data_IF_294128636803
#
_entry.id   IF_294128636803
#
_cell.length_a   1.000
_cell.length_b   1.000
_cell.length_c   1.000
_cell.angle_alpha   90.00
_cell.angle_beta   90.00
_cell.angle_gamma   90.00
#
_symmetry.space_group_name_H-M   'P 1'
#
loop_
_entity.id
_entity.type
_entity.pdbx_description
1 polymer ?
#
# COMPACT_ATOMS: atom_id res chain seq x y z
N UNK A 1 -11.31 -1.13 26.87
CA UNK A 1 -11.35 -2.38 25.87
C UNK A 1 -11.13 -2.32 24.87
N UNK A 2 -10.46 -2.98 23.69
CA UNK A 2 -9.74 -2.59 22.78
C UNK A 2 -10.44 -3.69 21.92
N UNK A 3 -10.70 -3.27 20.63
CA UNK A 3 -11.70 -4.43 19.42
C UNK A 3 -10.45 -5.87 18.90
N UNK A 4 -10.93 -6.59 18.16
CA UNK A 4 -10.40 -7.77 18.17
C UNK A 4 -9.66 -7.55 16.80
N UNK A 5 -9.98 -6.76 15.88
CA UNK A 5 -9.07 -5.73 14.76
C UNK A 5 -7.44 -6.17 14.80
N UNK A 6 -6.78 -6.65 13.82
CA UNK A 6 -5.80 -6.99 13.83
C UNK A 6 -5.12 -5.84 12.60
N UNK A 7 -4.23 -5.46 13.73
CA UNK A 7 -3.23 -4.15 12.72
C UNK A 7 -1.36 -4.63 12.12
N UNK A 8 -1.42 -5.97 12.41
CA UNK A 8 0.06 -6.88 12.30
C UNK A 8 0.01 -6.62 10.94
N UNK A 9 -0.62 -6.97 9.84
CA UNK A 9 -0.65 -7.03 8.44
C UNK A 9 -0.22 -5.60 8.10
N UNK A 10 -0.71 -4.44 8.32
CA UNK A 10 -1.04 -3.46 8.13
C UNK A 10 0.59 -2.61 8.74
N UNK A 11 0.78 -2.99 9.50
CA UNK A 11 1.93 -2.35 9.84
C UNK A 11 3.23 -3.20 8.94
N UNK A 12 3.19 -4.25 9.04
CA UNK A 12 4.35 -4.81 8.51
C UNK A 12 4.53 -4.26 6.80
N UNK A 13 3.14 -3.95 5.78
CA UNK A 13 3.15 -3.26 4.77
C UNK A 13 3.84 -1.27 5.12
N UNK A 14 3.22 -0.94 6.49
CA UNK A 14 4.12 0.46 6.29
C UNK A 14 5.69 0.29 6.64
N UNK A 15 5.80 -0.80 7.11
CA UNK A 15 7.28 -1.15 7.59
C UNK A 15 7.78 -1.31 6.43
N UNK A 16 7.44 -2.49 5.77
CA UNK A 16 8.28 -2.80 4.27
C UNK A 16 8.10 -1.52 3.77
N UNK A 17 7.27 -0.60 3.45
CA UNK A 17 7.70 0.37 2.30
C UNK A 17 8.66 1.55 3.05
N UNK A 18 9.08 1.62 4.27
CA UNK A 18 9.77 2.44 4.42
C UNK A 18 11.21 2.06 4.29
N UNK A 19 11.36 0.56 4.14
CA UNK A 19 12.65 -0.05 4.03
C UNK A 19 13.42 0.52 2.63
N UNK A 20 14.83 0.32 2.90
CA UNK A 20 15.93 0.36 2.03
C UNK A 20 15.65 0.20 0.64
N UNK A 21 15.09 -1.35 0.83
CA UNK A 21 15.26 -2.12 -0.03
C UNK A 21 14.05 -1.51 -1.16
N UNK A 22 12.76 -1.12 -0.76
CA UNK A 22 11.81 -0.79 -1.45
C UNK A 22 11.97 0.83 -1.98
N UNK A 23 12.62 1.97 -0.76
CA UNK A 23 12.49 2.75 -0.88
C UNK A 23 14.20 3.39 -2.10
N UNK A 24 14.97 2.58 -2.37
CA UNK A 24 15.78 2.43 -3.52
C UNK A 24 15.08 1.58 -4.50
N UNK A 25 14.55 0.77 -4.76
CA UNK A 25 13.38 0.18 -5.58
C UNK A 25 12.79 1.45 -6.48
N UNK A 26 11.77 2.16 -5.56
CA UNK A 26 11.10 3.36 -5.93
C UNK A 26 12.10 4.43 -6.97
N UNK A 27 12.94 4.60 -6.00
CA UNK A 27 13.51 5.69 -6.44
C UNK A 27 14.59 5.35 -8.02
N UNK A 28 15.18 3.98 -8.34
CA UNK A 28 15.48 3.71 -9.64
C UNK A 28 14.56 3.95 -10.23
N UNK A 29 13.29 3.96 -9.89
CA UNK A 29 12.00 3.34 -11.22
C UNK A 29 11.62 4.77 -11.83
N UNK A 30 10.91 5.66 -10.26
CA UNK A 30 10.63 6.69 -11.11
C UNK A 30 11.12 7.81 -10.58
N UNK A 31 12.51 7.93 -10.05
CA UNK A 31 13.88 9.06 -9.58
C UNK A 31 12.86 9.92 -8.33
N UNK A 32 12.20 9.06 -7.54
CA UNK A 32 12.11 9.56 -5.98
C UNK A 32 11.55 8.31 -5.52
N UNK A 33 11.86 8.79 -3.94
CA UNK A 33 11.59 8.16 -3.00
C UNK A 33 9.92 8.01 -2.59
N UNK A 34 9.31 6.72 -1.97
CA UNK A 34 7.42 6.74 -1.78
C UNK A 34 7.76 7.04 -0.54
N UNK A 35 6.35 8.40 -0.44
CA UNK A 35 6.29 8.97 0.76
C UNK A 35 5.10 7.87 1.85
N UNK A 36 5.06 6.51 1.44
CA UNK A 36 4.59 5.61 2.26
C UNK A 36 3.28 6.31 2.81
N UNK A 37 2.56 7.42 2.50
CA UNK A 37 1.58 8.00 2.89
C UNK A 37 0.15 6.79 2.98
N UNK A 38 -0.14 6.43 2.04
CA UNK A 38 -1.16 5.26 1.64
C UNK A 38 -0.86 4.09 3.24
N UNK A 39 0.51 3.84 3.13
CA UNK A 39 0.26 2.69 4.45
C UNK A 39 0.08 3.41 5.69
N UNK A 40 0.44 4.64 5.80
CA UNK A 40 0.61 5.12 6.87
C UNK A 40 -1.15 5.73 7.42
N UNK A 41 -1.61 6.01 5.96
CA UNK A 41 -3.75 6.20 6.53
C UNK A 41 -4.27 4.83 6.70
N UNK A 42 -3.81 3.70 5.83
CA UNK A 42 -4.12 2.87 6.80
C UNK A 42 -3.76 2.30 7.93
N UNK A 43 -2.64 2.36 8.13
CA UNK A 43 -2.03 2.19 9.70
C UNK A 43 -3.22 3.14 10.53
N UNK A 44 -3.24 4.06 10.15
CA UNK A 44 -3.72 5.40 11.26
C UNK A 44 -5.50 4.63 11.34
N UNK A 45 -6.03 4.19 10.40
CA UNK A 45 -7.17 4.04 10.38
C UNK A 45 -7.47 2.71 11.25
N UNK A 46 -6.49 1.17 10.81
CA UNK A 46 -6.82 0.26 11.59
C UNK A 46 -6.54 0.28 13.14
N UNK A 47 -5.63 1.57 13.86
CA UNK A 47 -5.51 2.01 15.31
C UNK A 47 -6.83 2.23 15.74
N UNK A 48 -7.49 3.45 14.42
CA UNK A 48 -8.66 3.75 14.87
C UNK A 48 -9.69 2.79 15.56
N UNK A 49 -9.86 1.67 14.17
CA UNK A 49 -10.61 0.80 14.44
C UNK A 49 -10.32 -0.42 15.61
N UNK A 50 -9.47 -0.44 15.96
CA UNK A 50 -8.73 -1.17 17.60
C UNK A 50 -9.23 -0.42 18.83
N UNK A 51 -9.29 1.08 18.45
CA UNK A 51 -9.45 1.83 19.91
C UNK A 51 -11.00 2.12 19.63
N UNK A 52 -11.88 1.52 18.85
CA UNK A 52 -13.38 1.66 18.87
C UNK A 52 -13.89 0.65 20.07
N UNK A 53 -14.64 0.91 20.92
CA UNK A 53 -15.34 -0.12 21.61
C UNK A 53 -16.43 -0.64 21.40
N UNK A 54 -17.20 -0.07 20.32
CA UNK A 54 -18.29 -1.41 19.82
C UNK A 54 -17.23 -2.04 18.47
N UNK A 55 -17.27 -3.20 18.56
CA UNK A 55 -17.09 -4.03 18.21
C UNK A 55 -17.53 -4.39 16.35
N UNK A 56 -18.86 -4.11 16.11
CA UNK A 56 -19.03 -4.07 15.09
C UNK A 56 -19.23 -2.77 13.93
N UNK A 57 -19.01 -1.68 14.58
CA UNK A 57 -18.43 -0.16 14.29
C UNK A 57 -16.82 -0.64 14.28
N UNK A 58 -16.20 -0.85 14.76
CA UNK A 58 -14.92 -1.41 14.78
C UNK A 58 -14.09 -1.99 13.76
N UNK A 59 -15.15 -3.38 13.60
CA UNK A 59 -14.75 -3.99 12.18
C UNK A 59 -15.47 -3.52 10.52
N UNK A 60 -16.70 -2.36 11.00
CA UNK A 60 -16.60 -1.85 9.70
C UNK A 60 -15.85 -0.86 9.79
N UNK A 61 -15.06 0.27 10.64
CA UNK A 61 -14.06 1.33 10.49
C UNK A 61 -12.83 0.19 9.45
N UNK A 62 -12.61 -0.56 10.08
CA UNK A 62 -11.69 -1.07 9.35
C UNK A 62 -11.50 -2.07 7.88
N UNK A 63 -12.96 -2.26 8.04
CA UNK A 63 -13.19 -3.40 6.62
C UNK A 63 -13.54 -2.03 5.47
N UNK A 64 -13.91 -0.96 5.51
CA UNK A 64 -14.04 0.20 4.45
C UNK A 64 -12.92 0.97 4.90
N UNK A 65 -12.09 1.29 5.97
CA UNK A 65 -11.38 2.49 5.79
C UNK A 65 -9.99 1.64 5.45
N UNK A 66 -9.32 0.91 5.82
CA UNK A 66 -7.97 -0.18 5.24
C UNK A 66 -8.42 -0.68 4.34
N UNK A 67 -7.39 -0.17 3.37
CA UNK A 67 -7.45 -0.90 1.88
C UNK A 67 -6.55 -1.84 2.33
N UNK A 68 -7.55 -2.92 1.44
CA UNK A 68 -7.52 -4.61 1.78
C UNK A 68 -5.31 -4.57 1.52
N UNK A 69 -4.77 -5.09 2.37
CA UNK A 69 -3.08 -5.51 2.53
C UNK A 69 -3.09 -6.25 1.25
N UNK A 70 -3.62 -6.85 0.58
CA UNK A 70 -3.24 -7.47 -0.54
C UNK A 70 -3.08 -6.79 -2.06
N UNK A 71 -3.36 -5.76 -1.71
CA UNK A 71 -3.00 -5.10 -2.89
C UNK A 71 -1.29 -4.61 -3.62
N UNK A 72 -0.22 -5.46 -3.12
CA UNK A 72 1.10 -5.82 -3.17
C UNK A 72 1.03 -7.63 -3.50
N UNK A 73 0.36 -7.86 -4.09
CA UNK A 73 1.61 -9.28 -5.24
C UNK A 73 1.64 -8.98 -6.55
N UNK A 74 0.35 -9.01 -7.14
CA UNK A 74 0.19 -8.94 -8.66
C UNK A 74 -1.07 -9.08 -8.97
N UNK A 75 -1.53 -7.53 -9.23
CA UNK A 75 -2.54 -6.23 -9.92
C UNK A 75 -1.96 -7.23 -11.28
N UNK A 76 -3.23 -8.02 -12.12
CA UNK A 76 -2.62 -8.23 -13.41
C UNK A 76 -3.44 -6.78 -13.95
N UNK A 77 -1.92 -6.79 -14.80
CA UNK A 77 -2.42 -5.37 -15.28
C UNK A 77 -3.19 -5.62 -16.85
N UNK A 78 -4.77 -5.31 -17.00
CA UNK A 78 -4.89 -5.29 -18.04
C UNK A 78 -4.29 -5.77 -19.69
N UNK A 79 -3.01 -4.43 -19.39
CA UNK A 79 -2.03 -4.97 -20.47
C UNK A 79 -1.03 -4.77 -20.06
N UNK A 80 -0.27 -6.37 -20.64
CA UNK A 80 0.94 -6.68 -20.37
C UNK A 80 2.16 -5.76 -21.21
N UNK A 81 2.93 -5.00 -20.53
CA UNK A 81 4.22 -3.96 -20.29
C UNK A 81 5.18 -4.84 -22.05
N UNK A 82 5.01 -5.58 -22.20
CA UNK A 82 5.25 -6.40 -23.76
C UNK A 82 4.93 -6.04 -24.64
N UNK A 83 4.00 -5.71 -24.99
CA UNK A 83 3.34 -5.19 -26.30
C UNK A 83 4.24 -4.50 -27.40
N UNK A 84 4.48 -5.15 -28.27
CA UNK A 84 5.89 -4.69 -29.07
C UNK A 84 5.47 -3.69 -30.28
N UNK A 85 4.39 -2.98 -29.90
CA UNK A 85 3.77 -1.91 -30.85
C UNK A 85 4.68 -0.72 -30.64
N UNK A 86 5.36 -0.59 -29.26
CA UNK A 86 6.75 0.40 -29.48
C UNK A 86 8.15 0.45 -29.32
N UNK A 87 8.24 -0.35 -29.75
CA UNK A 87 10.13 -0.59 -30.53
C UNK A 87 10.40 0.99 -31.27
N UNK A 88 11.56 1.49 -31.19
CA UNK A 88 11.98 2.60 -30.42
C UNK A 88 11.85 3.78 -31.41
N UNK A 89 11.61 4.80 -30.53
CA UNK A 89 11.79 6.61 -31.01
C UNK A 89 11.64 7.12 -29.53
N UNK A 90 12.75 7.96 -29.75
CA UNK A 90 13.78 8.64 -29.97
C UNK A 90 14.49 9.65 -29.14
N UNK A 91 16.02 9.62 -29.17
CA UNK A 91 16.11 10.92 -28.61
C UNK A 91 15.89 12.23 -29.02
N UNK A 92 16.74 13.20 -28.44
CA UNK A 92 16.61 14.68 -29.08
C UNK A 92 15.26 15.51 -29.18
N UNK A 93 15.27 16.26 -28.49
CA UNK A 93 15.52 17.81 -27.84
C UNK A 93 15.52 18.29 -26.71
#
# INVERSE_FOLDING_TARGET
MTSSVDCGVVFDLLWRCATPRHQFASFYRWGKYDDCDDCLEDMKTCLKAKFTRDEAEAQRVYNEGAKNPTRVIWELKEKPGWDDTKGPQQGVH
#
